data_IF_970440676415
#
_entry.id   IF_970440676415
#
_cell.length_a   1.000
_cell.length_b   1.000
_cell.length_c   1.000
_cell.angle_alpha   90.00
_cell.angle_beta   90.00
_cell.angle_gamma   90.00
#
_symmetry.space_group_name_H-M   'P 1'
#
loop_
_entity.id
_entity.type
_entity.pdbx_description
1 polymer ?
#
# COMPACT_ATOMS: atom_id res chain seq x y z
N UNK A 1 -22.46 -4.11 -20.11
CA UNK A 1 -21.16 -4.07 -20.46
C UNK A 1 -20.62 -3.90 -19.63
N UNK A 2 -19.19 -4.79 -18.78
CA UNK A 2 -18.62 -5.27 -17.89
C UNK A 2 -17.52 -3.94 -18.20
N UNK A 3 -17.51 -2.83 -17.19
CA UNK A 3 -16.90 -2.18 -17.48
C UNK A 3 -15.32 -2.78 -16.37
N UNK A 4 -14.12 -2.68 -16.96
CA UNK A 4 -13.36 -3.96 -16.21
C UNK A 4 -12.70 -2.58 -14.87
N UNK A 5 -13.12 -1.52 -14.96
CA UNK A 5 -12.78 -0.42 -13.44
C UNK A 5 -13.93 -0.72 -12.88
N UNK A 6 -15.22 -2.03 -12.42
CA UNK A 6 -16.02 -2.19 -11.52
C UNK A 6 -15.93 -3.28 -10.96
N UNK A 7 -14.75 -3.87 -11.32
CA UNK A 7 -14.58 -5.34 -11.12
C UNK A 7 -13.98 -5.49 -9.66
N UNK A 8 -13.37 -3.82 -8.32
CA UNK A 8 -13.70 -4.27 -7.55
C UNK A 8 -14.68 -4.04 -6.54
N UNK A 9 -15.88 -3.45 -7.08
CA UNK A 9 -17.06 -3.33 -6.45
C UNK A 9 -17.91 -4.66 -6.69
N UNK A 10 -17.52 -5.27 -7.18
CA UNK A 10 -18.57 -6.42 -7.45
C UNK A 10 -17.46 -7.48 -6.42
N UNK A 11 -16.45 -7.77 -6.33
CA UNK A 11 -15.41 -7.85 -5.11
C UNK A 11 -15.80 -7.74 -3.62
N UNK A 12 -16.40 -6.32 -3.68
CA UNK A 12 -17.13 -5.86 -2.34
C UNK A 12 -18.13 -6.82 -1.99
N UNK A 13 -18.94 -6.72 -3.06
CA UNK A 13 -20.49 -7.11 -2.92
C UNK A 13 -20.57 -8.42 -2.39
N UNK A 14 -19.41 -8.88 -2.31
CA UNK A 14 -19.24 -10.86 -2.33
C UNK A 14 -18.34 -11.09 -1.15
N UNK A 15 -19.31 -11.54 0.25
CA UNK A 15 -18.87 -11.87 1.34
C UNK A 15 -18.04 -13.00 1.50
N UNK A 16 -17.83 -13.58 0.29
CA UNK A 16 -16.52 -14.74 0.20
C UNK A 16 -15.14 -14.66 -0.16
N UNK A 17 -15.36 -13.10 -0.65
CA UNK A 17 -13.81 -12.75 -0.50
C UNK A 17 -13.17 -11.79 0.17
N UNK A 18 -14.03 -11.23 1.10
CA UNK A 18 -13.43 -10.63 2.27
C UNK A 18 -12.83 -11.51 3.52
N UNK A 19 -11.55 -11.28 3.32
CA UNK A 19 -10.58 -12.14 4.42
C UNK A 19 -10.74 -11.13 5.97
N UNK A 20 -10.72 -10.14 6.11
CA UNK A 20 -11.02 -9.31 7.20
C UNK A 20 -12.11 -8.22 6.87
N UNK A 21 -12.88 -7.88 7.91
CA UNK A 21 -13.73 -6.83 7.29
C UNK A 21 -14.05 -5.81 8.95
N UNK A 22 -14.19 -4.38 8.88
CA UNK A 22 -15.12 -3.86 9.50
C UNK A 22 -16.58 -3.49 9.15
N UNK A 23 -16.70 -2.92 10.02
CA UNK A 23 -17.93 -1.61 9.72
C UNK A 23 -17.82 -0.67 8.95
N UNK A 24 -16.17 -0.17 8.11
CA UNK A 24 -16.35 0.78 7.34
C UNK A 24 -15.29 0.05 6.36
N UNK A 25 -15.01 -0.75 6.29
CA UNK A 25 -14.01 -1.55 5.20
C UNK A 25 -13.68 -3.02 5.29
N UNK A 26 -13.06 -3.04 3.98
CA UNK A 26 -12.92 -4.62 3.70
C UNK A 26 -11.36 -4.82 3.51
N UNK A 27 -10.41 -6.32 3.78
CA UNK A 27 -9.55 -6.66 3.18
C UNK A 27 -9.89 -8.00 2.42
N UNK A 28 -9.25 -7.89 1.06
CA UNK A 28 -9.61 -9.01 -0.23
C UNK A 28 -8.36 -9.20 -0.46
N UNK A 29 -8.08 -10.23 -1.20
CA UNK A 29 -6.81 -10.58 -2.10
C UNK A 29 -6.63 -9.81 -3.21
N UNK A 30 -5.34 -8.98 -3.50
CA UNK A 30 -5.69 -8.63 -4.99
C UNK A 30 -5.55 -10.29 -6.13
N UNK A 31 -6.22 -9.84 -7.41
CA UNK A 31 -7.14 -10.73 -8.26
C UNK A 31 -5.67 -11.00 -9.26
N UNK A 32 -4.39 -9.80 -9.25
CA UNK A 32 -3.20 -9.88 -10.00
C UNK A 32 -1.81 -9.86 -9.72
N UNK A 33 -1.63 -10.67 -8.25
CA UNK A 33 -0.60 -10.49 -6.97
C UNK A 33 0.53 -9.79 -8.15
N UNK A 34 1.47 -8.40 -7.22
CA UNK A 34 2.47 -8.12 -7.92
C UNK A 34 3.80 -8.84 -6.96
N UNK A 35 3.44 -9.37 -5.92
CA UNK A 35 4.52 -10.11 -5.07
C UNK A 35 3.29 -11.46 -4.14
N UNK A 36 4.17 -11.86 -3.49
CA UNK A 36 3.70 -13.23 -2.65
C UNK A 36 2.38 -12.88 -1.97
N UNK A 37 2.76 -11.96 -1.23
CA UNK A 37 1.47 -11.11 -0.63
C UNK A 37 0.90 -9.85 -1.49
N UNK A 38 -0.46 -9.44 -1.82
CA UNK A 38 -0.41 -8.53 -2.42
C UNK A 38 -2.12 -8.32 -1.91
N UNK A 39 -2.39 -7.88 -0.69
CA UNK A 39 -3.78 -7.13 -0.67
C UNK A 39 -4.18 -6.04 -0.94
N UNK A 40 -5.61 -5.78 -1.08
CA UNK A 40 -6.25 -4.46 -1.13
C UNK A 40 -7.31 -4.33 0.38
N UNK A 41 -6.83 -3.17 0.96
CA UNK A 41 -8.01 -2.58 2.17
C UNK A 41 -8.95 -1.61 1.25
N UNK A 42 -10.36 -2.31 1.10
CA UNK A 42 -11.14 -1.13 0.41
C UNK A 42 -12.21 -0.42 1.49
N UNK A 43 -13.12 0.71 1.35
CA UNK A 43 -13.36 1.27 2.36
C UNK A 43 -15.00 0.66 1.55
N UNK A 44 -15.70 0.57 2.44
CA UNK A 44 -17.35 0.68 2.25
C UNK A 44 -17.79 2.03 1.59
N UNK A 45 -17.23 3.06 1.79
CA UNK A 45 -17.89 3.60 1.82
C UNK A 45 -17.47 3.98 0.01
N UNK A 46 -18.62 4.88 -0.76
CA UNK A 46 -18.47 4.88 -2.51
C UNK A 46 -16.99 6.23 -2.40
N UNK A 47 -16.08 6.09 -2.54
CA UNK A 47 -14.91 7.00 -2.45
C UNK A 47 -14.39 6.49 -4.05
N UNK A 48 -14.26 7.38 -4.84
CA UNK A 48 -14.19 6.77 -5.89
C UNK A 48 -12.24 6.50 -6.10
N UNK A 49 -11.13 7.76 -5.74
CA UNK A 49 -9.98 7.51 -5.66
C UNK A 49 -9.40 8.09 -4.68
N UNK A 50 -7.67 8.69 -4.49
CA UNK A 50 -7.50 9.24 -3.67
C UNK A 50 -7.54 10.45 -3.69
N UNK A 51 -7.82 10.80 -4.52
CA UNK A 51 -8.22 12.57 -5.08
C UNK A 51 -9.77 13.04 -4.56
N UNK A 52 -10.07 11.89 -3.96
CA UNK A 52 -11.43 12.51 -3.52
C UNK A 52 -11.91 12.55 -1.59
N UNK A 53 -10.36 11.98 -1.54
CA UNK A 53 -10.16 12.03 0.66
C UNK A 53 -10.08 13.53 0.79
N UNK A 54 -10.79 13.79 1.80
CA UNK A 54 -10.54 15.42 2.46
C UNK A 54 -10.46 14.83 4.01
N UNK A 55 -9.83 16.15 4.69
CA UNK A 55 -9.83 15.84 6.15
C UNK A 55 -10.75 15.38 6.90
N UNK A 56 -11.91 15.43 6.33
CA UNK A 56 -13.02 14.68 6.56
C UNK A 56 -12.92 12.94 7.02
N UNK A 57 -12.23 12.59 6.44
CA UNK A 57 -11.70 11.07 5.91
C UNK A 57 -10.46 10.36 6.51
N UNK A 58 -9.75 11.15 7.75
CA UNK A 58 -8.69 10.50 8.57
C UNK A 58 -9.16 9.74 9.27
N UNK A 59 -10.12 9.64 9.99
CA UNK A 59 -10.63 8.68 10.52
C UNK A 59 -10.55 7.54 9.58
N UNK A 60 -11.49 7.72 8.51
CA UNK A 60 -11.50 6.05 8.00
C UNK A 60 -10.29 6.00 7.20
N UNK A 61 -8.80 6.85 7.38
CA UNK A 61 -7.60 6.23 6.86
C UNK A 61 -6.52 5.70 8.12
N UNK A 62 -7.25 6.29 9.07
CA UNK A 62 -6.96 5.31 10.27
C UNK A 62 -7.25 3.86 10.39
N UNK A 63 -8.72 3.62 9.76
CA UNK A 63 -8.95 2.28 10.23
C UNK A 63 -8.65 1.26 8.97
N UNK A 64 -8.67 2.29 7.45
CA UNK A 64 -7.61 1.01 6.62
C UNK A 64 -6.42 0.98 6.74
N UNK A 65 -6.10 1.58 7.19
CA UNK A 65 -4.33 1.45 8.08
C UNK A 65 -4.37 0.21 9.07
N UNK A 66 -4.90 -0.09 9.77
CA UNK A 66 -5.37 -0.72 10.96
C UNK A 66 -5.46 -2.04 10.39
N UNK A 67 -6.87 -2.62 9.64
CA UNK A 67 -6.68 -3.35 9.14
C UNK A 67 -5.80 -3.75 7.98
N UNK A 68 -4.96 -3.20 7.33
CA UNK A 68 -3.86 -2.96 6.42
C UNK A 68 -2.38 -4.20 7.71
N UNK A 69 -2.81 -3.25 8.92
CA UNK A 69 -1.86 -3.98 9.85
C UNK A 69 -2.28 -5.55 10.06
N UNK A 70 -3.27 -5.41 10.30
CA UNK A 70 -4.27 -6.77 10.72
C UNK A 70 -3.75 -7.98 9.81
N UNK A 71 -4.49 -7.69 8.34
CA UNK A 71 -3.64 -8.75 7.59
C UNK A 71 -1.95 -9.18 7.24
N UNK A 72 -1.40 -8.29 7.82
CA UNK A 72 0.39 -8.66 7.76
C UNK A 72 0.38 -9.60 9.14
N UNK A 73 -0.23 -9.47 10.02
CA UNK A 73 -0.01 -10.27 11.52
C UNK A 73 -1.32 -11.81 11.17
N UNK A 74 -2.36 -11.48 10.68
CA UNK A 74 -2.52 -12.75 10.35
C UNK A 74 -2.18 -13.82 9.66
N UNK A 75 -1.37 -13.20 8.72
CA UNK A 75 -0.32 -13.92 7.76
C UNK A 75 0.74 -14.14 8.52
N UNK A 76 1.13 -13.82 9.83
CA UNK A 76 2.44 -14.06 10.14
C UNK A 76 3.22 -13.48 9.52
N UNK A 77 3.57 -12.45 9.41
CA UNK A 77 4.66 -11.85 8.02
C UNK A 77 5.08 -10.68 9.23
N UNK A 78 6.27 -10.29 8.87
CA UNK A 78 7.12 -8.94 9.28
C UNK A 78 6.60 -7.90 8.35
N UNK A 79 5.63 -7.01 9.20
CA UNK A 79 5.66 -5.68 8.69
C UNK A 79 6.89 -5.01 7.89
N UNK A 80 7.99 -4.67 8.80
CA UNK A 80 9.43 -4.71 7.79
C UNK A 80 9.51 -5.31 6.19
N UNK A 81 9.00 -6.07 5.42
CA UNK A 81 8.64 -6.65 4.52
C UNK A 81 7.79 -6.56 3.60
N UNK A 82 7.11 -5.66 4.06
CA UNK A 82 5.56 -4.80 2.83
C UNK A 82 5.66 -3.24 2.81
N UNK A 83 5.25 -2.97 2.02
CA UNK A 83 4.54 -1.71 1.38
C UNK A 83 3.19 -1.39 1.48
N UNK A 84 3.11 -0.21 2.47
CA UNK A 84 1.33 0.08 2.80
C UNK A 84 1.05 1.06 1.71
N UNK A 85 0.07 1.60 0.86
CA UNK A 85 -0.08 2.39 0.32
C UNK A 85 -1.27 2.74 -1.12
N UNK A 86 -1.00 3.49 -1.55
CA UNK A 86 -1.79 4.33 -2.65
C UNK A 86 -1.44 3.97 -4.04
N UNK A 87 -1.78 4.25 -5.46
CA UNK A 87 -1.32 4.44 -6.82
C UNK A 87 -1.92 5.51 -6.92
N UNK A 88 -0.71 6.42 -7.21
CA UNK A 88 -0.35 8.10 -7.57
C UNK A 88 -0.08 7.98 -9.14
N UNK A 89 -0.93 8.45 -10.37
CA UNK A 89 -2.36 7.97 -10.65
C UNK A 89 -2.64 6.77 -9.94
N UNK A 90 -4.20 6.59 -9.73
CA UNK A 90 -5.05 5.20 -9.73
C UNK A 90 -4.96 4.68 -10.34
N UNK A 91 -4.83 3.16 -10.66
CA UNK A 91 -5.02 2.56 -12.01
C UNK A 91 -6.37 2.25 -12.07
N UNK A 92 -7.54 2.13 -11.42
CA UNK A 92 -8.90 1.83 -11.44
C UNK A 92 -9.12 2.52 -10.51
N UNK A 93 -11.12 2.64 -10.51
CA UNK A 93 -11.94 2.76 -9.40
C UNK A 93 -12.09 1.30 -8.62
N UNK A 94 -12.74 1.54 -7.31
CA UNK A 94 -13.05 2.46 -6.32
C UNK A 94 -11.51 2.40 -5.51
N UNK A 95 -11.45 3.68 -4.74
CA UNK A 95 -10.31 3.69 -3.55
C UNK A 95 -10.10 2.33 -3.21
N UNK A 96 -8.78 2.24 -2.93
CA UNK A 96 -8.01 0.80 -2.42
C UNK A 96 -6.57 1.06 -2.15
N UNK A 97 -6.50 1.04 -0.89
CA UNK A 97 -4.76 0.89 -0.21
C UNK A 97 -4.46 -0.56 -0.30
N UNK A 98 -2.92 -0.47 -1.31
CA UNK A 98 -2.20 -1.72 -1.45
C UNK A 98 -1.72 -2.38 0.07
N UNK A 99 -1.65 -3.30 0.12
CA UNK A 99 -0.40 -4.08 0.87
C UNK A 99 -0.11 -5.01 0.43
N UNK A 100 1.28 -4.72 0.31
CA UNK A 100 2.34 -5.30 -0.58
C UNK A 100 3.27 -6.21 -0.47
N UNK A 101 4.20 -7.55 -0.14
CA UNK A 101 5.23 -7.69 0.43
C UNK A 101 6.52 -7.17 -1.11
N UNK A 102 7.33 -7.35 0.10
CA UNK A 102 8.37 -6.33 -1.22
C UNK A 102 9.21 -7.29 -1.80
N UNK A 103 9.34 -8.54 -1.95
CA UNK A 103 9.83 -9.48 -2.80
C UNK A 103 9.70 -9.64 -4.29
N UNK A 104 7.83 -8.85 -4.52
CA UNK A 104 7.93 -8.24 -5.88
C UNK A 104 8.09 -9.94 -6.78
N UNK A 105 7.95 -11.32 -6.21
CA UNK A 105 7.75 -12.78 -6.98
C UNK A 105 6.41 -12.50 -7.74
N UNK A 106 6.43 -12.70 -8.60
CA UNK A 106 5.07 -13.14 -8.71
C UNK A 106 5.24 -13.26 -10.74
N UNK A 107 3.85 -14.10 -11.34
CA UNK A 107 3.69 -14.25 -12.58
C UNK A 107 3.04 -12.89 -13.09
N UNK A 108 2.16 -12.23 -12.50
CA UNK A 108 1.48 -11.05 -12.65
C UNK A 108 2.33 -9.78 -13.09
N UNK A 109 3.53 -9.96 -12.46
CA UNK A 109 4.19 -8.51 -12.43
C UNK A 109 5.26 -8.31 -13.69
N UNK A 110 4.76 -7.73 -15.15
CA UNK A 110 5.03 -7.16 -16.24
C UNK A 110 5.91 -6.21 -16.85
N UNK A 111 5.69 -5.13 -15.76
CA UNK A 111 6.08 -3.87 -16.07
C UNK A 111 7.20 -3.29 -15.11
N UNK A 112 8.11 -2.33 -15.42
CA UNK A 112 9.33 -1.82 -14.32
C UNK A 112 8.22 -1.00 -13.67
N UNK A 113 7.44 -0.11 -14.11
CA UNK A 113 6.33 0.63 -13.15
C UNK A 113 5.74 -0.39 -12.77
N UNK A 114 5.63 -0.39 -11.24
CA UNK A 114 4.76 -1.31 -10.46
C UNK A 114 3.51 -0.34 -9.90
N UNK A 115 3.49 0.96 -10.90
CA UNK A 115 2.33 2.02 -10.19
C UNK A 115 3.65 2.58 -9.30
N UNK A 116 3.40 3.88 -8.90
CA UNK A 116 4.04 5.02 -7.84
C UNK A 116 2.99 4.94 -7.04
N UNK A 117 3.19 3.14 -5.98
CA UNK A 117 3.01 3.88 -4.75
C UNK A 117 3.25 4.42 -3.94
N UNK A 118 2.19 5.67 -3.86
CA UNK A 118 2.99 6.43 -2.41
C UNK A 118 2.66 5.69 -1.27
N UNK A 119 4.07 5.04 -1.12
CA UNK A 119 4.30 3.70 -0.06
C UNK A 119 4.37 5.02 1.35
N UNK A 120 3.29 4.72 2.14
CA UNK A 120 2.80 5.00 3.25
C UNK A 120 4.18 4.70 4.03
N UNK A 121 5.78 4.59 4.16
CA UNK A 121 6.89 4.02 4.24
C UNK A 121 7.07 4.94 5.64
N UNK A 122 6.69 4.49 6.43
CA UNK A 122 7.14 4.72 8.20
C UNK A 122 8.64 4.11 8.62
N UNK A 123 9.59 4.27 7.98
CA UNK A 123 11.04 4.04 8.55
C UNK A 123 11.72 5.42 8.51
N UNK A 124 11.35 5.75 10.17
CA UNK A 124 12.29 6.57 10.49
C UNK A 124 13.56 5.39 11.30
N UNK A 125 14.47 5.39 10.73
CA UNK A 125 15.66 4.77 11.56
C UNK A 125 16.33 5.55 12.58
N UNK A 126 15.23 6.08 13.47
CA UNK A 126 15.95 6.80 15.11
C UNK A 126 16.74 5.46 15.74
N UNK A 127 18.24 5.80 15.66
CA UNK A 127 19.10 4.81 16.79
C UNK A 127 18.24 5.02 17.59
N UNK A 128 17.67 4.24 18.41
CA UNK A 128 16.88 4.16 19.71
C UNK A 128 18.32 3.66 20.80
N UNK A 129 19.26 4.10 21.19
CA UNK A 129 20.28 4.22 22.49
C UNK A 129 19.10 5.19 23.41
N UNK A 130 18.89 4.19 23.99
CA UNK A 130 18.28 3.62 25.91
C UNK A 130 16.75 4.55 25.62
N UNK A 131 15.84 3.87 25.79
CA UNK A 131 14.81 3.67 26.02
C UNK A 131 14.16 2.53 26.23
N UNK A 132 14.72 1.73 27.15
CA UNK A 132 13.42 0.27 27.96
C UNK A 132 12.69 0.89 29.16
N UNK A 133 11.66 -0.19 29.04
CA UNK A 133 10.55 -0.09 30.20
C UNK A 133 9.42 1.48 30.34
N UNK A 134 8.13 0.63 30.10
CA UNK A 134 7.11 0.84 31.09
C UNK A 134 5.99 1.97 30.06
N UNK A 135 5.55 1.26 29.41
CA UNK A 135 3.37 1.65 29.74
C UNK A 135 2.65 0.18 29.12
N UNK A 136 2.60 -0.08 30.74
CA UNK A 136 1.57 -1.25 30.74
C UNK A 136 0.43 0.27 31.67
N UNK A 137 -0.80 0.14 30.85
CA UNK A 137 -1.64 2.00 31.36
C UNK A 137 -1.39 2.47 30.50
N UNK A 138 -2.33 3.69 29.66
CA UNK A 138 -2.74 4.48 29.18
C UNK A 138 -1.94 4.17 27.45
N UNK A 139 -2.63 3.74 26.88
CA UNK A 139 -2.50 3.41 25.05
C UNK A 139 -2.41 4.65 24.46
N UNK A 140 -1.67 6.08 24.47
CA UNK A 140 -2.05 6.81 24.14
C UNK A 140 -0.62 7.16 23.43
N UNK A 141 0.93 6.77 23.60
CA UNK A 141 2.31 7.19 22.94
C UNK A 141 2.74 6.33 21.75
N UNK A 142 1.98 5.21 21.43
CA UNK A 142 2.27 4.56 19.93
C UNK A 142 1.26 4.99 19.15
N UNK A 143 0.83 6.20 19.40
CA UNK A 143 -0.14 6.81 18.81
C UNK A 143 0.24 8.00 18.06
N UNK A 144 0.97 8.57 18.72
CA UNK A 144 2.07 9.77 18.23
C UNK A 144 2.65 10.04 17.29
N UNK A 145 3.36 9.05 16.03
CA UNK A 145 3.71 8.83 14.63
C UNK A 145 3.24 8.74 13.46
N UNK A 146 1.62 8.67 14.01
CA UNK A 146 0.65 7.97 13.37
C UNK A 146 0.45 8.18 11.95
N UNK A 147 0.74 9.59 11.57
CA UNK A 147 0.60 10.73 10.16
C UNK A 147 1.42 10.18 8.56
N UNK A 148 0.86 9.97 8.10
CA UNK A 148 1.28 9.46 7.00
C UNK A 148 1.34 10.32 5.94
N UNK A 149 2.30 10.18 5.15
CA UNK A 149 2.29 11.89 3.78
C UNK A 149 0.87 11.91 3.45
N UNK A 150 0.15 10.94 3.17
CA UNK A 150 -1.02 11.09 2.64
C UNK A 150 -1.93 11.78 3.68
N UNK A 151 -2.08 11.38 5.17
CA UNK A 151 -2.61 12.30 6.36
C UNK A 151 -2.69 13.33 6.29
N UNK A 152 -1.12 14.05 6.44
CA UNK A 152 -0.43 14.64 6.74
C UNK A 152 -0.94 15.98 5.38
N UNK A 153 -0.83 15.03 4.06
CA UNK A 153 -1.63 16.33 3.20
C UNK A 153 -2.99 16.36 3.40
N UNK A 154 -3.80 15.59 3.88
CA UNK A 154 -5.18 15.57 4.20
C UNK A 154 -5.39 16.69 5.06
N UNK A 155 -4.48 16.87 5.96
CA UNK A 155 -4.51 18.09 7.27
C UNK A 155 -4.29 19.45 7.13
N UNK A 156 -3.08 19.37 6.41
CA UNK A 156 -2.46 20.68 5.83
C UNK A 156 -2.93 21.20 4.61
N UNK A 157 -3.69 20.19 3.06
CA UNK A 157 -3.95 20.91 2.06
C UNK A 157 -5.59 20.57 1.99
N UNK A 158 -6.06 19.92 2.48
CA UNK A 158 -7.48 19.57 2.63
C UNK A 158 -8.04 18.40 1.58
N UNK A 159 -6.57 17.80 0.81
CA UNK A 159 -6.37 17.05 -0.38
C UNK A 159 -5.41 16.49 -0.57
N UNK A 160 -5.24 15.57 -1.89
CA UNK A 160 -4.16 14.65 -2.45
C UNK A 160 -4.21 15.72 -3.29
N UNK A 161 -3.09 15.94 -4.04
CA UNK A 161 -2.85 16.28 -5.23
C UNK A 161 -2.37 15.16 -6.33
N UNK A 162 -3.03 15.09 -7.71
CA UNK A 162 -2.49 14.22 -8.72
C UNK A 162 -0.68 14.62 -8.80
N UNK A 163 -0.25 13.69 -9.13
CA UNK A 163 1.19 13.98 -9.77
C UNK A 163 1.05 14.53 -11.34
N UNK A 164 1.91 15.69 -11.67
CA UNK A 164 2.01 16.33 -12.94
C UNK A 164 2.82 15.12 -13.87
N UNK A 165 2.78 15.77 -15.13
CA UNK A 165 3.00 14.69 -16.05
C UNK A 165 4.80 14.78 -15.77
N UNK A 166 5.16 15.63 -15.57
CA UNK A 166 6.91 15.87 -15.44
C UNK A 166 7.41 15.48 -13.95
N UNK A 167 6.37 15.46 -12.82
CA UNK A 167 7.18 14.59 -11.38
C UNK A 167 6.64 13.10 -11.88
N UNK A 168 6.11 12.49 -12.59
CA UNK A 168 5.74 11.21 -13.16
C UNK A 168 6.48 10.56 -13.80
N UNK A 169 7.15 11.52 -14.95
CA UNK A 169 8.47 11.38 -16.28
C UNK A 169 9.57 11.20 -14.95
N UNK A 170 10.36 12.03 -14.10
CA UNK A 170 11.03 12.16 -13.16
C UNK A 170 11.70 10.68 -12.52
N UNK A 171 10.00 9.97 -11.48
CA UNK A 171 9.97 9.23 -10.93
C UNK A 171 10.12 7.77 -11.99
N UNK A 172 9.67 8.10 -12.91
CA UNK A 172 10.28 6.97 -14.21
C UNK A 172 11.03 6.49 -14.71
N UNK A 173 11.87 7.97 -15.04
CA UNK A 173 13.39 8.21 -15.78
C UNK A 173 14.44 6.74 -15.58
N UNK A 174 14.35 6.67 -14.31
CA UNK A 174 15.33 5.53 -13.32
C UNK A 174 15.78 4.17 -14.21
N UNK A 175 16.54 3.47 -14.79
CA UNK A 175 16.60 2.41 -15.35
C UNK A 175 15.91 1.26 -14.36
N UNK A 176 15.50 0.32 -15.18
CA UNK A 176 15.22 -0.91 -13.89
C UNK A 176 16.13 -1.54 -13.16
N UNK A 177 15.98 -1.15 -11.82
CA UNK A 177 16.64 -1.83 -10.85
C UNK A 177 15.97 -2.65 -9.57
N UNK A 178 16.65 -3.89 -9.22
CA UNK A 178 16.45 -4.36 -8.07
C UNK A 178 16.27 -3.45 -6.57
N UNK A 179 14.50 -3.84 -6.22
CA UNK A 179 14.80 -2.80 -5.25
C UNK A 179 14.75 -3.37 -3.87
N UNK A 180 16.31 -4.29 -3.45
CA UNK A 180 16.63 -5.18 -2.71
C UNK A 180 18.34 -5.25 -2.64
N UNK A 181 18.69 -4.77 -3.65
CA UNK A 181 19.73 -4.65 -4.15
C UNK A 181 20.46 -3.87 -5.47
N UNK A 182 21.65 -3.41 -5.50
CA UNK A 182 22.63 -2.58 -6.39
C UNK A 182 22.41 -2.72 -7.74
N UNK A 183 22.03 -4.78 -8.06
CA UNK A 183 21.27 -4.87 -9.51
C UNK A 183 20.69 -4.35 -10.51
N UNK A 184 21.00 -4.41 -11.92
CA UNK A 184 21.02 -3.60 -12.48
C UNK A 184 20.21 -4.18 -13.75
N UNK A 185 19.16 -5.02 -14.13
CA UNK A 185 18.49 -6.06 -15.09
C UNK A 185 18.70 -5.14 -16.17
N UNK A 186 18.89 -5.89 -17.38
CA UNK A 186 18.35 -5.33 -18.76
C UNK A 186 16.89 -5.25 -18.90
N UNK A 187 15.99 -6.24 -18.99
CA UNK A 187 15.13 -6.12 -18.62
C UNK A 187 14.01 -7.07 -18.00
N UNK A 188 12.45 -6.53 -17.47
CA UNK A 188 11.91 -7.95 -16.61
C UNK A 188 12.07 -9.14 -16.55
N UNK A 189 12.38 -9.72 -17.04
CA UNK A 189 12.28 -11.51 -17.62
C UNK A 189 13.53 -11.23 -16.55
N UNK A 190 14.66 -10.52 -16.47
CA UNK A 190 16.28 -10.98 -15.80
C UNK A 190 15.86 -10.53 -14.32
N UNK A 191 15.39 -9.40 -13.98
CA UNK A 191 14.56 -8.88 -12.67
C UNK A 191 13.94 -9.54 -12.15
N UNK A 192 13.04 -10.64 -12.98
CA UNK A 192 11.94 -11.50 -12.33
C UNK A 192 12.95 -12.92 -11.97
N UNK A 193 13.76 -13.27 -12.52
CA UNK A 193 14.96 -14.05 -12.50
C UNK A 193 15.89 -14.11 -11.31
N UNK A 194 16.36 -12.33 -10.93
CA UNK A 194 17.41 -11.96 -10.00
C UNK A 194 16.26 -12.24 -8.39
N UNK A 195 14.81 -11.47 -8.76
CA UNK A 195 13.71 -11.69 -7.60
C UNK A 195 13.67 -12.58 -6.81
N UNK A 196 13.79 -13.92 -7.49
CA UNK A 196 13.61 -15.00 -6.81
C UNK A 196 15.06 -15.52 -6.21
N UNK A 197 15.90 -14.87 -5.97
CA UNK A 197 17.41 -15.77 -5.57
C UNK A 197 17.32 -14.88 -4.18
N UNK A 198 16.58 -13.87 -3.90
CA UNK A 198 16.22 -13.00 -2.74
C UNK A 198 15.29 -14.03 -1.82
N UNK A 199 14.88 -14.75 -2.88
CA UNK A 199 14.03 -15.73 -1.58
C UNK A 199 15.10 -16.60 -1.04
N UNK A 200 14.69 -16.47 0.86
CA UNK A 200 15.38 -17.92 1.26
C UNK A 200 14.39 -18.98 1.52
#
# INVERSE_FOLDING_TARGET
>A
MSNWSSGLINTLKDPSKHIIASNLAVVIKDLYPKAKHHYLVLPLADIPTIFQLTADHLSLMEELYLLALNIIEVKQEDLNNFQIGFHNPPSMQRLHMHVISRDFVSGCLKTKNIGIVIILDFFCPMKVDKFHLIVNMLGCCLYAHFFSEVCQQLKINGKIKPLTKVELQELTKEDLQCNQCSFKPRNMPLLKEHLNSHLK
#
